data_IF_821971401503
#
_entry.id   IF_821971401503
#
_cell.length_a   1.000
_cell.length_b   1.000
_cell.length_c   1.000
_cell.angle_alpha   90.00
_cell.angle_beta   90.00
_cell.angle_gamma   90.00
#
_symmetry.space_group_name_H-M   'P 1'
#
loop_
_entity.id
_entity.type
_entity.pdbx_description
1 polymer ?
#
# COMPACT_ATOMS: atom_id res chain seq x y z
N UNK A 1 -60.67 12.05 13.48
CA UNK A 1 -59.84 10.59 12.85
C UNK A 1 -58.87 11.16 11.99
N UNK A 2 -57.43 11.06 12.10
CA UNK A 2 -56.84 10.89 11.19
C UNK A 2 -55.64 9.84 11.59
N UNK A 3 -56.15 8.83 10.50
CA UNK A 3 -55.67 7.56 10.16
C UNK A 3 -54.46 7.15 8.66
N UNK A 4 -54.98 8.22 7.37
CA UNK A 4 -54.09 8.04 6.50
C UNK A 4 -52.64 8.25 6.50
N UNK A 5 -52.17 9.35 7.34
CA UNK A 5 -51.26 9.88 6.97
C UNK A 5 -49.56 8.54 7.65
N UNK A 6 -50.04 8.22 8.62
CA UNK A 6 -49.20 7.29 9.07
C UNK A 6 -49.25 5.81 8.00
N UNK A 7 -50.06 5.73 7.16
CA UNK A 7 -50.25 4.43 6.48
C UNK A 7 -49.53 4.50 5.83
N UNK A 8 -49.23 5.67 5.47
CA UNK A 8 -48.55 6.15 3.49
C UNK A 8 -47.03 6.60 3.87
N UNK A 9 -46.75 6.93 5.11
CA UNK A 9 -45.33 7.11 5.56
C UNK A 9 -44.40 5.66 5.80
N UNK A 10 -45.23 4.49 6.39
CA UNK A 10 -44.83 4.03 6.52
C UNK A 10 -44.75 2.68 5.06
N UNK A 11 -45.27 3.22 3.83
CA UNK A 11 -45.21 2.42 3.01
C UNK A 11 -44.14 2.95 1.93
N UNK A 12 -43.97 4.31 2.21
CA UNK A 12 -43.22 5.06 1.46
C UNK A 12 -41.71 4.94 2.23
N UNK A 13 -41.41 4.52 3.34
CA UNK A 13 -40.35 4.07 3.65
C UNK A 13 -40.08 2.51 3.90
N UNK A 14 -40.97 1.46 3.44
CA UNK A 14 -40.76 0.23 2.92
C UNK A 14 -40.08 0.02 1.35
N UNK A 15 -40.55 1.22 0.53
CA UNK A 15 -40.78 1.38 -0.62
C UNK A 15 -39.32 2.06 -1.18
N UNK A 16 -38.59 3.03 -0.44
CA UNK A 16 -37.54 3.26 -0.47
C UNK A 16 -36.16 2.25 0.48
N UNK A 17 -36.37 1.70 1.59
CA UNK A 17 -35.64 0.59 2.23
C UNK A 17 -35.69 -0.21 1.08
N UNK A 18 -36.53 -0.93 0.22
CA UNK A 18 -36.52 -1.85 -0.87
C UNK A 18 -36.05 -1.33 -2.25
N UNK A 19 -36.26 -0.21 -2.32
CA UNK A 19 -34.88 0.60 -3.72
C UNK A 19 -33.71 0.52 -3.27
N UNK A 20 -33.16 0.52 -2.05
CA UNK A 20 -31.67 0.62 -1.29
C UNK A 20 -31.22 -0.29 -1.46
N UNK A 21 -32.36 -1.39 -1.39
CA UNK A 21 -31.12 -2.97 -1.11
C UNK A 21 -31.47 -3.60 -2.21
N UNK A 22 -32.33 -3.46 -3.41
CA UNK A 22 -32.49 -3.53 -4.89
C UNK A 22 -31.13 -3.17 -5.34
N UNK A 23 -30.81 -1.57 -4.93
CA UNK A 23 -29.93 -0.89 -4.99
C UNK A 23 -28.77 -1.63 -5.00
N UNK A 24 -28.21 -1.90 -3.40
CA UNK A 24 -27.10 -2.64 -2.97
C UNK A 24 -27.06 -3.93 -3.89
N UNK A 25 -28.03 -4.94 -3.93
CA UNK A 25 -27.65 -6.40 -4.69
C UNK A 25 -27.39 -6.24 -6.22
N UNK A 26 -28.11 -5.17 -6.64
CA UNK A 26 -27.55 -4.89 -8.55
C UNK A 26 -25.74 -4.39 -7.96
N UNK A 27 -25.51 -3.54 -7.55
CA UNK A 27 -24.19 -3.17 -7.21
C UNK A 27 -23.11 -4.36 -7.07
N UNK A 28 -23.71 -5.44 -6.00
CA UNK A 28 -22.71 -6.44 -5.62
C UNK A 28 -22.95 -7.81 -6.71
N UNK A 29 -24.37 -7.71 -7.41
CA UNK A 29 -23.90 -8.98 -8.33
C UNK A 29 -22.95 -8.09 -9.42
N UNK A 30 -23.06 -6.82 -10.15
CA UNK A 30 -22.49 -6.43 -11.13
C UNK A 30 -20.89 -6.49 -10.92
N UNK A 31 -20.49 -6.26 -9.49
CA UNK A 31 -19.10 -6.30 -8.97
C UNK A 31 -18.23 -7.54 -9.42
N UNK A 32 -19.44 -8.78 -9.09
CA UNK A 32 -18.68 -10.12 -8.79
C UNK A 32 -19.18 -10.66 -10.70
N UNK A 33 -20.13 -10.14 -11.36
CA UNK A 33 -20.07 -10.63 -12.77
C UNK A 33 -18.67 -9.92 -13.40
N UNK A 34 -18.08 -8.42 -13.27
CA UNK A 34 -16.92 -8.23 -13.86
C UNK A 34 -15.42 -8.92 -13.25
N UNK A 35 -15.75 -9.83 -12.09
CA UNK A 35 -14.47 -10.41 -11.82
C UNK A 35 -14.12 -11.98 -12.62
N UNK A 36 -15.79 -11.90 -13.63
CA UNK A 36 -15.70 -13.51 -14.16
C UNK A 36 -15.40 -13.60 -15.94
N UNK A 37 -15.74 -12.07 -16.36
CA UNK A 37 -15.77 -11.85 -17.86
C UNK A 37 -13.97 -11.32 -18.04
N UNK A 38 -13.39 -11.70 -17.93
CA UNK A 38 -11.95 -11.71 -18.90
C UNK A 38 -12.18 -12.50 -20.04
N UNK A 39 -12.16 -11.71 -20.79
CA UNK A 39 -12.37 -11.96 -22.69
C UNK A 39 -11.14 -12.76 -22.94
N UNK A 40 -11.52 -14.53 -23.27
CA UNK A 40 -10.79 -15.27 -23.23
C UNK A 40 -10.21 -15.31 -24.95
N UNK A 41 -10.31 -13.55 -25.21
CA UNK A 41 -9.28 -13.82 -26.56
C UNK A 41 -8.62 -12.32 -26.07
N UNK A 42 -8.47 -11.99 -25.27
CA UNK A 42 -7.20 -10.86 -24.92
C UNK A 42 -6.04 -11.54 -25.49
N UNK A 43 -5.44 -10.19 -26.32
CA UNK A 43 -3.98 -10.63 -26.49
C UNK A 43 -3.41 -10.98 -25.79
N UNK A 44 -2.28 -12.63 -25.35
CA UNK A 44 -1.51 -12.69 -24.36
C UNK A 44 -0.27 -11.47 -24.23
N UNK A 45 -0.43 -10.89 -23.03
CA UNK A 45 0.17 -9.99 -22.87
C UNK A 45 1.72 -10.57 -23.52
N UNK A 46 2.64 -9.49 -24.35
CA UNK A 46 3.86 -9.98 -24.76
C UNK A 46 5.06 -10.03 -23.74
N UNK A 47 5.93 -11.33 -23.89
CA UNK A 47 7.03 -11.49 -23.32
C UNK A 47 7.09 -10.66 -21.74
N UNK A 48 6.20 -10.82 -20.43
CA UNK A 48 6.63 -10.79 -19.10
C UNK A 48 8.06 -10.27 -19.11
N UNK A 49 8.36 -8.72 -18.45
CA UNK A 49 9.73 -8.38 -18.32
C UNK A 49 9.57 -8.79 -16.72
N UNK A 50 11.11 -9.52 -16.77
CA UNK A 50 11.51 -9.81 -15.25
C UNK A 50 12.43 -8.78 -14.96
N UNK A 51 12.14 -7.79 -13.55
CA UNK A 51 13.33 -7.20 -12.91
C UNK A 51 13.76 -7.60 -12.05
N UNK A 52 15.28 -7.47 -11.84
CA UNK A 52 15.67 -7.83 -10.40
C UNK A 52 15.39 -6.83 -9.54
N UNK A 53 14.97 -6.77 -8.37
CA UNK A 53 14.91 -5.38 -7.62
C UNK A 53 15.83 -4.78 -7.14
N UNK A 54 17.07 -5.30 -6.83
CA UNK A 54 18.12 -5.55 -7.03
C UNK A 54 19.43 -4.68 -7.51
N UNK A 55 18.99 -4.84 -8.85
CA UNK A 55 19.14 -4.05 -10.15
C UNK A 55 18.33 -2.16 -10.21
N UNK A 56 17.62 -2.36 -9.49
CA UNK A 56 16.66 -1.24 -9.02
C UNK A 56 17.51 -0.01 -8.66
N UNK A 57 18.95 0.38 -9.26
CA UNK A 57 20.11 1.71 -9.25
C UNK A 57 19.47 2.60 -8.57
N UNK A 58 18.78 2.72 -7.03
CA UNK A 58 18.77 4.37 -6.39
C UNK A 58 20.53 4.97 -7.02
N UNK A 59 20.62 6.22 -7.79
CA UNK A 59 21.39 6.52 -7.80
C UNK A 59 22.34 7.07 -6.26
N UNK A 60 23.30 6.99 -5.80
CA UNK A 60 23.95 7.46 -4.45
C UNK A 60 23.49 8.96 -4.36
N UNK A 61 23.38 9.46 -3.28
CA UNK A 61 23.44 10.84 -2.96
C UNK A 61 24.57 11.36 -3.38
N UNK A 62 25.00 12.89 -3.68
CA UNK A 62 26.15 13.50 -3.80
C UNK A 62 26.48 13.96 -2.17
N UNK A 63 28.01 14.02 -1.77
CA UNK A 63 28.47 14.37 -0.79
C UNK A 63 27.86 15.37 0.30
N UNK A 64 27.09 15.40 1.33
CA UNK A 64 26.28 16.84 1.73
C UNK A 64 25.16 16.31 1.23
N UNK A 65 24.66 16.25 0.18
CA UNK A 65 23.12 16.39 0.13
C UNK A 65 22.23 16.39 1.42
N UNK A 66 21.36 16.91 1.36
CA UNK A 66 20.04 16.65 2.48
C UNK A 66 19.01 15.99 2.27
N UNK A 67 18.62 15.12 2.92
CA UNK A 67 17.41 14.76 2.97
C UNK A 67 16.22 15.24 2.33
N UNK A 68 15.25 14.75 1.98
CA UNK A 68 13.81 15.38 1.14
C UNK A 68 12.67 14.47 1.38
N UNK A 69 13.15 13.33 0.79
CA UNK A 69 12.23 12.51 1.20
C UNK A 69 12.05 10.99 1.78
N UNK A 70 11.37 11.02 2.50
CA UNK A 70 12.03 9.73 3.17
C UNK A 70 10.04 8.53 2.06
N UNK A 71 10.92 7.42 1.39
CA UNK A 71 10.15 6.67 1.06
C UNK A 71 9.99 5.32 1.95
N UNK A 72 8.93 4.58 2.13
CA UNK A 72 8.72 3.53 3.29
C UNK A 72 7.98 2.53 2.61
N UNK A 73 8.06 1.27 3.09
CA UNK A 73 6.67 0.62 3.05
C UNK A 73 6.81 -0.37 4.53
N UNK A 74 6.04 -1.52 4.76
CA UNK A 74 5.47 -2.08 6.02
C UNK A 74 4.52 -3.70 5.53
N UNK A 75 5.25 -4.65 5.62
CA UNK A 75 4.39 -6.09 5.76
C UNK A 75 3.57 -5.71 7.20
N UNK A 76 2.49 -6.85 7.43
CA UNK A 76 1.26 -6.50 8.18
C UNK A 76 1.41 -8.37 8.27
N UNK A 77 0.62 -8.33 9.69
CA UNK A 77 0.61 -10.06 10.33
C UNK A 77 -0.45 -10.79 9.08
N UNK A 78 -1.61 -9.71 8.72
CA UNK A 78 -2.63 -9.94 8.06
C UNK A 78 -2.72 -8.71 6.75
N UNK A 79 -3.42 -9.41 6.22
CA UNK A 79 -3.78 -8.80 4.46
C UNK A 79 -4.70 -7.99 5.03
N UNK A 80 -4.46 -6.64 4.18
CA UNK A 80 -5.65 -6.05 4.44
C UNK A 80 -6.96 -6.51 3.67
N UNK A 81 -8.39 -6.68 4.52
CA UNK A 81 -9.50 -6.93 4.36
C UNK A 81 -9.95 -6.63 3.56
N UNK A 82 -10.94 -6.74 2.34
CA UNK A 82 -11.78 -6.68 1.59
C UNK A 82 -12.86 -5.89 2.33
N UNK A 83 -13.14 -6.31 3.37
CA UNK A 83 -14.30 -5.86 3.91
C UNK A 83 -14.04 -5.57 5.15
N UNK A 84 -15.03 -5.32 6.18
CA UNK A 84 -14.49 -4.44 7.70
C UNK A 84 -13.55 -5.61 8.45
N UNK A 85 -12.37 -5.53 8.94
CA UNK A 85 -11.95 -6.27 9.88
C UNK A 85 -12.29 -7.29 10.52
N UNK A 86 -12.21 -8.35 10.41
CA UNK A 86 -12.71 -9.37 11.79
C UNK A 86 -12.66 -9.67 12.98
N UNK A 87 -13.26 -10.08 13.78
CA UNK A 87 -12.39 -10.38 14.93
C UNK A 87 -10.85 -11.10 14.78
N UNK A 88 -9.86 -10.55 15.55
CA UNK A 88 -8.91 -11.64 15.49
C UNK A 88 -7.72 -10.76 14.36
N UNK A 89 -8.38 -9.90 13.57
CA UNK A 89 -7.78 -9.32 12.62
C UNK A 89 -6.50 -8.24 13.01
N UNK A 90 -5.32 -8.49 12.94
CA UNK A 90 -3.74 -8.58 13.51
C UNK A 90 -3.59 -7.36 11.86
N UNK A 91 -3.00 -5.89 11.81
CA UNK A 91 -2.42 -5.14 11.22
C UNK A 91 -1.02 -4.47 11.51
N UNK A 92 -0.20 -5.18 13.26
CA UNK A 92 1.06 -4.98 13.42
C UNK A 92 1.82 -5.33 12.45
N UNK A 93 2.46 -4.45 12.16
CA UNK A 93 4.26 -4.40 11.34
C UNK A 93 4.97 -6.00 11.48
N UNK A 94 5.48 -6.84 10.59
CA UNK A 94 6.52 -7.15 10.98
C UNK A 94 7.67 -7.24 9.83
N UNK A 95 7.90 -6.17 8.79
CA UNK A 95 8.66 -5.52 8.60
C UNK A 95 8.43 -4.11 8.53
N UNK A 96 9.59 -3.37 7.95
CA UNK A 96 9.55 -2.24 7.62
C UNK A 96 11.13 -1.67 7.07
N UNK A 97 10.97 -1.28 6.00
CA UNK A 97 12.03 -0.82 5.42
C UNK A 97 11.60 0.58 4.47
N UNK A 98 12.81 1.36 4.29
CA UNK A 98 12.58 2.53 3.89
C UNK A 98 13.89 3.23 2.96
N UNK A 99 13.56 4.24 2.21
CA UNK A 99 14.83 5.02 1.68
C UNK A 99 14.71 6.12 2.23
N UNK A 100 16.09 7.00 2.56
CA UNK A 100 15.57 8.33 2.76
C UNK A 100 16.60 9.28 1.43
N UNK A 101 15.70 10.40 0.72
CA UNK A 101 16.28 10.55 -0.30
C UNK A 101 16.63 12.29 -0.45
N UNK A 102 17.00 12.69 -1.11
CA UNK A 102 17.42 14.08 -1.78
C UNK A 102 16.12 14.21 -2.94
N UNK A 103 16.34 15.52 -2.69
CA UNK A 103 15.44 16.12 -3.61
C UNK A 103 15.13 15.83 -4.67
N UNK A 104 16.43 14.99 -5.18
CA UNK A 104 16.68 15.24 -7.11
C UNK A 104 16.13 13.29 -7.02
N UNK A 105 15.67 12.72 -5.67
CA UNK A 105 15.38 11.31 -5.19
C UNK A 105 16.67 10.21 -5.56
N UNK A 106 17.81 10.98 -5.39
CA UNK A 106 19.14 10.41 -4.78
C UNK A 106 18.73 9.16 -3.49
N UNK A 107 19.60 8.39 -3.34
CA UNK A 107 19.66 7.39 -2.23
C UNK A 107 20.89 7.97 -0.92
N UNK A 108 20.47 8.47 0.57
CA UNK A 108 21.64 8.96 1.08
C UNK A 108 21.26 7.42 2.70
N UNK A 109 20.22 6.64 2.21
CA UNK A 109 20.02 5.96 3.18
C UNK A 109 19.53 4.73 2.97
N UNK A 110 19.64 3.42 2.80
CA UNK A 110 18.53 2.38 2.88
C UNK A 110 18.79 1.65 4.02
N UNK A 111 17.44 1.23 4.53
CA UNK A 111 17.54 0.60 5.74
C UNK A 111 16.13 -0.89 5.53
N UNK A 112 15.94 -1.98 6.15
CA UNK A 112 15.33 -2.77 5.86
C UNK A 112 15.49 -3.94 7.25
N UNK A 113 14.42 -3.88 7.92
CA UNK A 113 14.56 -5.06 9.15
C UNK A 113 13.12 -5.63 8.74
N UNK A 114 13.20 -7.07 9.62
CA UNK A 114 12.21 -8.01 10.01
C UNK A 114 12.43 -7.40 11.77
N UNK A 115 10.98 -7.14 11.78
CA UNK A 115 10.56 -7.28 13.42
C UNK A 115 10.60 -8.36 14.00
N UNK A 116 11.11 -8.25 14.96
CA UNK A 116 10.69 -9.04 16.24
C UNK A 116 9.48 -9.62 16.28
N UNK A 117 8.80 -10.76 16.22
CA UNK A 117 7.86 -11.15 16.75
C UNK A 117 7.52 -12.45 17.14
N UNK A 118 6.87 -12.82 18.33
CA UNK A 118 6.68 -14.48 18.83
C UNK A 118 5.20 -14.81 18.36
N UNK A 119 4.33 -14.19 17.66
CA UNK A 119 3.26 -14.69 17.37
C UNK A 119 3.26 -15.70 15.32
N UNK A 120 2.81 -16.46 15.44
CA UNK A 120 2.45 -16.97 14.45
C UNK A 120 2.09 -16.63 13.13
N UNK A 121 2.69 -16.62 11.56
CA UNK A 121 1.99 -15.84 10.75
C UNK A 121 1.18 -16.74 9.83
N UNK A 122 0.22 -16.23 9.62
CA UNK A 122 -0.74 -17.47 8.43
C UNK A 122 0.19 -17.91 7.53
N UNK A 123 -0.40 -18.78 6.80
CA UNK A 123 0.01 -18.85 5.77
C UNK A 123 -0.01 -18.62 4.33
N UNK A 124 -1.61 -17.88 4.74
CA UNK A 124 -1.61 -16.29 3.91
C UNK A 124 -0.58 -15.28 3.76
N UNK A 125 -0.16 -14.75 4.84
CA UNK A 125 0.65 -14.21 4.88
C UNK A 125 2.12 -14.03 4.31
N UNK A 126 2.56 -15.42 4.94
CA UNK A 126 3.62 -16.11 4.25
C UNK A 126 3.79 -16.23 3.19
N UNK A 127 2.86 -16.68 1.78
CA UNK A 127 3.14 -16.57 1.02
C UNK A 127 2.95 -15.12 -0.19
N UNK A 128 2.62 -14.53 0.76
CA UNK A 128 2.54 -12.73 0.40
C UNK A 128 3.60 -12.19 0.08
N UNK A 129 4.44 -12.46 1.32
CA UNK A 129 5.50 -11.27 1.68
C UNK A 129 6.64 -12.71 1.91
N UNK A 130 6.60 -13.66 1.91
CA UNK A 130 8.02 -14.57 1.67
C UNK A 130 8.55 -14.38 3.60
N UNK A 131 7.84 -14.14 4.18
CA UNK A 131 8.36 -14.54 5.60
C UNK A 131 7.93 -15.52 6.29
N UNK A 132 8.78 -16.10 7.48
CA UNK A 132 7.89 -17.23 8.36
C UNK A 132 8.07 -16.89 9.58
N UNK A 133 7.21 -17.31 10.25
CA UNK A 133 7.29 -17.30 11.69
C UNK A 133 8.48 -17.33 12.41
N UNK A 134 8.97 -17.63 12.31
CA UNK A 134 10.72 -18.86 12.26
C UNK A 134 11.55 -16.96 12.16
N UNK A 135 11.33 -16.83 10.80
CA UNK A 135 12.25 -15.40 10.73
C UNK A 135 12.08 -13.99 11.37
N UNK A 136 10.39 -13.81 12.08
CA UNK A 136 9.87 -13.11 13.08
C UNK A 136 11.08 -13.43 14.41
N UNK A 137 10.55 -14.59 14.90
CA UNK A 137 11.08 -15.08 16.38
C UNK A 137 12.70 -14.87 16.21
N UNK A 138 13.50 -15.24 15.31
CA UNK A 138 15.00 -15.07 15.36
C UNK A 138 14.89 -13.90 15.16
N UNK A 139 14.34 -12.55 14.50
CA UNK A 139 14.81 -11.40 13.80
C UNK A 139 15.71 -10.94 15.82
N UNK A 140 16.71 -10.05 15.78
CA UNK A 140 17.15 -9.46 16.70
C UNK A 140 16.89 -7.50 16.63
N UNK A 141 15.89 -7.42 15.67
CA UNK A 141 15.26 -5.71 15.25
C UNK A 141 14.13 -5.75 16.21
N UNK A 142 14.46 -5.15 17.61
CA UNK A 142 13.09 -4.69 18.19
C UNK A 142 12.67 -4.01 17.66
N UNK A 143 10.85 -4.01 17.70
CA UNK A 143 10.42 -2.92 16.65
C UNK A 143 10.73 -1.55 17.35
N UNK A 144 10.52 -1.24 18.48
CA UNK A 144 10.83 0.33 19.30
C UNK A 144 12.18 0.54 18.64
N UNK A 145 12.86 -0.23 18.85
CA UNK A 145 14.30 0.14 18.21
C UNK A 145 14.32 0.92 16.62
N UNK A 146 13.80 0.03 16.04
CA UNK A 146 13.72 0.01 14.57
C UNK A 146 12.90 1.60 13.97
N UNK A 147 11.89 1.99 15.04
CA UNK A 147 10.94 2.72 14.68
C UNK A 147 11.68 4.10 14.96
N UNK A 148 12.20 3.97 16.25
CA UNK A 148 13.35 5.74 17.01
C UNK A 148 13.85 5.62 15.56
N UNK A 149 14.75 4.66 15.12
CA UNK A 149 15.94 4.89 13.61
C UNK A 149 15.20 5.32 12.32
N UNK A 150 13.49 5.25 12.42
CA UNK A 150 12.83 5.24 11.24
C UNK A 150 12.48 6.96 11.58
N UNK A 151 11.80 7.23 13.09
CA UNK A 151 11.84 8.48 13.42
C UNK A 151 13.05 9.67 13.22
N UNK A 152 13.99 8.97 13.56
CA UNK A 152 14.70 9.75 13.68
C UNK A 152 15.31 10.09 12.07
N UNK A 153 15.61 9.35 10.60
CA UNK A 153 15.29 9.53 9.87
C UNK A 153 13.88 10.62 8.96
N UNK A 154 13.10 9.72 9.74
CA UNK A 154 11.90 10.81 8.85
C UNK A 154 12.25 12.50 9.75
N UNK A 155 12.48 12.74 11.16
CA UNK A 155 12.96 14.13 11.27
C UNK A 155 13.80 14.99 10.08
N UNK A 156 14.61 13.95 9.32
CA UNK A 156 15.07 14.75 8.15
C UNK A 156 14.78 14.72 7.44
N UNK A 157 13.90 14.55 6.67
CA UNK A 157 12.51 14.24 5.50
C UNK A 157 11.65 15.50 5.52
N UNK A 158 11.67 16.08 4.46
CA UNK A 158 10.17 16.85 4.28
C UNK A 158 8.95 16.44 3.98
N UNK A 159 9.22 15.28 3.64
CA UNK A 159 8.07 14.12 2.82
C UNK A 159 8.13 13.03 3.02
N UNK A 160 6.89 12.64 3.92
CA UNK A 160 6.61 11.00 3.74
C UNK A 160 6.09 10.23 2.57
N UNK A 161 6.89 9.67 1.88
CA UNK A 161 5.76 8.76 0.80
C UNK A 161 5.72 7.61 0.24
N UNK A 162 5.07 6.72 0.49
CA UNK A 162 4.37 5.57 -0.16
C UNK A 162 3.40 4.71 -0.75
N UNK A 163 3.86 3.71 -1.32
CA UNK A 163 2.68 3.58 -1.90
C UNK A 163 1.03 3.07 -1.60
N UNK A 164 0.15 3.91 -1.39
CA UNK A 164 -1.19 3.53 -0.32
C UNK A 164 -0.16 4.25 1.10
N UNK A 165 -0.51 5.56 1.22
CA UNK A 165 0.26 5.94 1.85
C UNK A 165 -0.45 6.18 3.21
N UNK A 166 -1.91 6.26 3.01
CA UNK A 166 -3.16 6.39 3.88
C UNK A 166 -2.77 4.85 4.72
N UNK A 167 -3.00 3.89 4.46
CA UNK A 167 -2.58 2.15 4.84
C UNK A 167 -1.29 2.32 5.82
N UNK A 168 0.16 2.59 5.30
CA UNK A 168 1.02 1.97 6.36
C UNK A 168 1.08 3.37 7.24
N UNK A 169 0.71 4.90 6.97
CA UNK A 169 0.39 5.75 8.19
C UNK A 169 -0.42 5.16 9.18
N UNK A 170 -1.38 4.69 9.51
CA UNK A 170 -2.19 3.92 10.04
C UNK A 170 -1.65 3.09 10.96
N UNK A 171 -1.25 1.85 10.15
CA UNK A 171 -0.41 0.61 10.81
C UNK A 171 0.65 1.06 11.47
N UNK A 172 1.64 2.11 10.49
CA UNK A 172 2.60 2.82 11.65
C UNK A 172 2.53 3.17 13.04
N UNK A 173 1.48 4.22 13.07
CA UNK A 173 0.78 5.19 14.05
C UNK A 173 0.12 4.15 15.30
N UNK A 174 -0.57 3.08 14.81
CA UNK A 174 -0.97 2.23 15.82
C UNK A 174 -0.08 1.38 16.90
N UNK A 175 0.80 1.01 15.57
CA UNK A 175 2.26 -0.01 16.41
C UNK A 175 2.83 0.87 17.47
N UNK A 176 3.23 2.29 17.13
CA UNK A 176 3.89 3.47 17.67
C UNK A 176 3.31 3.30 18.99
N UNK A 177 2.18 3.37 18.91
CA UNK A 177 1.25 3.51 20.24
C UNK A 177 1.73 2.53 21.13
N UNK A 178 1.37 1.49 20.77
CA UNK A 178 1.63 -0.34 21.48
C UNK A 178 3.20 0.09 21.60
N UNK A 179 4.11 0.63 21.32
CA UNK A 179 5.41 0.65 21.49
C UNK A 179 5.71 1.74 22.38
N UNK A 180 4.83 2.29 22.44
CA UNK A 180 5.04 3.78 23.74
C UNK A 180 5.52 5.15 22.87
N UNK A 181 5.56 4.90 21.38
CA UNK A 181 6.49 5.84 20.65
C UNK A 181 5.10 7.19 20.83
N UNK A 182 5.57 8.47 20.18
CA UNK A 182 4.53 9.74 19.63
C UNK A 182 4.41 9.09 18.02
N UNK A 183 3.34 8.72 17.56
CA UNK A 183 2.92 8.71 16.22
C UNK A 183 2.40 10.28 15.21
N UNK A 184 2.90 11.10 16.30
CA UNK A 184 2.24 12.86 15.68
C UNK A 184 3.25 13.07 14.61
N UNK A 185 4.88 12.48 14.44
CA UNK A 185 5.17 12.71 13.38
C UNK A 185 5.15 12.26 12.33
N UNK A 186 4.32 11.15 12.47
CA UNK A 186 3.88 10.68 10.63
C UNK A 186 2.68 11.31 10.26
N UNK A 187 1.69 11.86 10.79
CA UNK A 187 0.69 12.18 10.48
C UNK A 187 1.48 13.98 10.40
N UNK A 188 2.23 14.83 10.92
CA UNK A 188 2.51 16.37 10.41
C UNK A 188 3.14 16.27 9.55
N UNK A 189 4.09 15.50 8.95
CA UNK A 189 4.51 15.58 7.94
C UNK A 189 4.33 15.57 6.91
N UNK A 190 4.16 16.53 5.83
CA UNK A 190 3.65 16.18 3.87
C UNK A 190 4.06 14.97 3.73
N UNK A 191 2.72 14.15 2.87
CA UNK A 191 2.59 13.26 2.41
C UNK A 191 2.43 13.35 0.86
N UNK A 192 2.74 12.23 0.43
CA UNK A 192 2.75 11.73 -1.09
C UNK A 192 2.48 10.60 -1.14
N UNK A 193 1.17 10.43 -2.20
CA UNK A 193 1.21 8.72 -1.97
C UNK A 193 1.05 8.36 -3.46
N UNK A 194 2.27 7.88 -3.92
CA UNK A 194 2.52 7.24 -5.34
C UNK A 194 1.15 6.39 -5.96
N UNK A 195 0.13 5.70 -5.12
CA UNK A 195 -1.02 5.19 -5.44
C UNK A 195 -1.72 6.41 -6.41
N UNK A 196 -2.21 7.42 -5.74
CA UNK A 196 -2.88 8.18 -5.92
C UNK A 196 -2.68 8.83 -7.50
N UNK A 197 -0.96 9.53 -7.29
CA UNK A 197 -0.58 9.70 -8.49
C UNK A 197 -0.57 9.02 -9.71
N UNK A 198 -0.69 7.53 -9.30
CA UNK A 198 -0.61 6.27 -10.41
C UNK A 198 -2.22 6.93 -11.18
N UNK A 199 -2.50 6.85 -10.17
CA UNK A 199 -4.63 7.13 -10.27
C UNK A 199 -4.67 8.14 -11.26
N UNK A 200 -4.03 8.88 -11.01
CA UNK A 200 -4.25 10.37 -12.27
C UNK A 200 -3.90 10.50 -13.29
N UNK A 201 -2.41 9.86 -13.70
CA UNK A 201 -2.11 8.79 -15.13
C UNK A 201 -3.04 8.85 -15.41
N UNK A 202 -4.11 7.68 -15.26
CA UNK A 202 -5.45 7.45 -16.40
C UNK A 202 -5.13 6.03 -17.17
N UNK A 203 -4.28 5.41 -16.61
CA UNK A 203 -3.56 4.35 -17.94
C UNK A 203 -4.04 3.68 -17.30
N UNK A 204 -4.84 2.67 -16.07
CA UNK A 204 -5.56 2.03 -15.61
C UNK A 204 -6.85 2.58 -15.13
N UNK A 205 -7.94 1.61 -15.80
CA UNK A 205 -9.54 2.26 -16.17
C UNK A 205 -10.36 1.00 -16.02
N UNK A 206 -11.56 0.97 -16.06
CA UNK A 206 -12.31 0.00 -15.71
C UNK A 206 -13.32 -0.01 -16.68
N UNK A 207 -14.26 -0.87 -17.08
CA UNK A 207 -15.29 -1.08 -17.77
C UNK A 207 -16.18 0.18 -18.39
N UNK A 208 -16.46 1.23 -17.66
CA UNK A 208 -16.84 2.51 -17.52
C UNK A 208 -15.93 3.58 -17.66
N UNK A 209 -14.81 3.30 -18.35
CA UNK A 209 -13.70 4.30 -18.37
C UNK A 209 -13.45 5.13 -16.82
N UNK A 210 -13.55 5.28 -15.39
CA UNK A 210 -13.51 5.49 -14.55
C UNK A 210 -11.96 4.54 -13.98
N UNK A 211 -10.66 5.79 -13.70
CA UNK A 211 -9.38 5.46 -13.39
C UNK A 211 -9.32 4.42 -12.04
N UNK A 212 -8.80 3.83 -12.13
CA UNK A 212 -8.17 2.31 -10.93
C UNK A 212 -7.06 2.81 -10.07
N UNK A 213 -6.83 2.67 -8.84
CA UNK A 213 -5.31 2.43 -8.49
C UNK A 213 -4.82 1.21 -9.19
N UNK A 214 -3.69 1.95 -9.58
CA UNK A 214 -2.76 1.01 -10.08
C UNK A 214 -2.15 0.22 -9.05
N UNK A 215 -1.73 -1.12 -8.97
CA UNK A 215 -0.87 -1.86 -7.92
C UNK A 215 1.07 -1.03 -8.26
N UNK A 216 1.78 -1.11 -7.36
CA UNK A 216 2.93 -0.68 -7.44
C UNK A 216 4.32 -1.07 -8.51
N UNK A 217 3.95 -2.00 -8.98
CA UNK A 217 4.15 -2.68 -10.13
C UNK A 217 4.09 -2.55 -11.23
N UNK A 218 2.45 -2.04 -11.60
CA UNK A 218 1.86 -1.90 -12.65
C UNK A 218 2.24 -0.09 -12.70
N UNK A 219 2.15 0.56 -11.71
CA UNK A 219 3.00 1.89 -11.92
C UNK A 219 4.60 2.00 -12.67
N UNK A 220 5.00 1.72 -11.85
CA UNK A 220 6.94 1.14 -12.02
C UNK A 220 6.39 0.68 -13.28
N UNK A 221 5.83 -0.93 -14.13
CA UNK A 221 5.93 -0.71 -15.17
C UNK A 221 5.70 0.30 -16.47
N UNK A 222 4.54 1.11 -15.93
CA UNK A 222 3.88 1.86 -16.93
C UNK A 222 4.99 3.21 -17.36
N UNK A 223 5.57 3.53 -16.45
CA UNK A 223 6.54 4.96 -16.02
C UNK A 223 7.88 4.30 -16.77
N UNK A 224 8.76 3.29 -16.34
CA UNK A 224 9.52 2.95 -17.31
C UNK A 224 9.61 2.31 -18.54
N UNK A 225 8.51 1.36 -19.03
CA UNK A 225 8.45 -0.15 -19.83
C UNK A 225 7.32 0.65 -20.77
N UNK A 226 6.67 1.87 -20.64
CA UNK A 226 5.33 1.36 -20.58
C UNK A 226 4.54 0.37 -21.15
N UNK A 227 4.47 -0.49 -19.92
CA UNK A 227 3.95 -2.10 -20.11
C UNK A 227 3.26 -1.96 -18.65
N UNK A 228 2.00 -2.09 -17.84
CA UNK A 228 1.50 -2.35 -17.02
C UNK A 228 1.67 -3.49 -16.16
N UNK A 229 2.82 -4.49 -16.63
CA UNK A 229 2.81 -6.15 -16.53
C UNK A 229 4.22 -6.28 -16.25
N UNK A 230 4.84 -6.62 -14.59
CA UNK A 230 6.07 -6.60 -14.60
C UNK A 230 5.75 -8.20 -13.48
N UNK A 231 6.98 -8.86 -13.56
CA UNK A 231 7.70 -9.40 -12.92
C UNK A 231 8.54 -8.94 -12.23
N UNK A 232 8.80 -9.05 -10.44
CA UNK A 232 9.71 -8.50 -9.80
C UNK A 232 10.31 -9.14 -9.16
N UNK A 233 11.50 -9.53 -9.05
CA UNK A 233 12.01 -10.57 -8.06
C UNK A 233 12.84 -10.16 -7.26
N UNK A 234 12.64 -10.62 -5.60
CA UNK A 234 13.30 -9.85 -4.63
C UNK A 234 13.83 -10.90 -3.61
N UNK A 235 14.53 -10.49 -2.59
CA UNK A 235 14.74 -11.33 -1.18
C UNK A 235 14.10 -10.56 0.00
N UNK A 236 13.69 -9.29 0.05
CA UNK A 236 12.58 -8.93 0.59
C UNK A 236 11.44 -7.68 0.17
N UNK A 237 10.13 -8.53 0.36
CA UNK A 237 8.90 -7.62 -0.69
C UNK A 237 9.05 -6.03 0.02
N UNK A 238 9.23 -5.82 1.33
CA UNK A 238 9.15 -4.49 1.73
C UNK A 238 9.97 -3.70 1.36
N UNK A 239 11.58 -4.31 1.50
CA UNK A 239 12.56 -3.52 0.34
C UNK A 239 12.53 -3.22 -0.74
N UNK A 240 12.18 -3.70 -1.78
CA UNK A 240 11.61 -4.09 -3.25
C UNK A 240 10.70 -3.35 -3.53
N UNK A 241 9.55 -3.41 -2.76
CA UNK A 241 8.45 -2.03 -2.67
C UNK A 241 8.71 -0.89 -2.59
N UNK A 242 9.64 -0.44 -1.58
CA UNK A 242 10.55 0.64 -1.22
C UNK A 242 11.17 1.43 -2.38
N UNK A 243 11.96 0.28 -2.71
CA UNK A 243 12.68 0.47 -4.03
C UNK A 243 11.83 1.01 -5.21
N UNK A 244 10.68 0.44 -5.80
CA UNK A 244 9.92 0.48 -6.71
C UNK A 244 9.31 1.87 -6.47
N UNK A 245 8.76 2.13 -5.55
CA UNK A 245 7.90 3.28 -5.04
C UNK A 245 8.74 4.63 -5.37
N UNK A 246 10.60 4.22 -4.20
CA UNK A 246 11.37 5.33 -4.87
C UNK A 246 11.82 5.96 -6.76
N UNK A 247 11.92 4.54 -7.36
CA UNK A 247 11.89 4.87 -8.62
C UNK A 247 10.47 5.51 -9.42
N UNK A 248 9.73 4.79 -9.14
CA UNK A 248 8.25 5.87 -9.38
C UNK A 248 8.70 7.28 -9.13
N UNK A 249 8.30 7.71 -8.15
CA UNK A 249 8.71 8.80 -7.30
C UNK A 249 9.50 10.15 -8.68
N UNK A 250 10.53 9.42 -8.69
CA UNK A 250 11.50 10.10 -9.71
C UNK A 250 10.77 10.31 -10.75
N UNK A 251 9.87 9.81 -11.62
CA UNK A 251 9.17 9.69 -12.66
C UNK A 251 7.88 10.68 -12.63
N UNK A 252 7.86 10.76 -11.21
CA UNK A 252 6.21 12.05 -10.95
C UNK A 252 6.94 12.97 -10.53
N UNK A 253 8.15 12.93 -10.04
CA UNK A 253 8.96 14.86 -9.73
C UNK A 253 8.84 15.20 -11.13
N UNK A 254 8.60 16.48 -11.03
CA UNK A 254 8.65 17.50 -12.13
C UNK A 254 9.92 17.05 -12.94
#
# INVERSE_FOLDING_TARGET
>A
MPLPFVSVLVVLLALLGASYLLYGVRRRTSLVRNLRTQPKDAPRPSAEVDVDSSQLFVSPAPLGAKAHYLVFDTETFDLIPDEEPTEGYDNRPIALSWQLLDEQGNCLLEESHVLHRRESLSPEATALHGLTSEDLYLSLDSPQQVYERFLSDLHRAQCLVAHHLAFHRSVLSEDFVREGLDPSPLSSTQGLCTMEHGRSLGFKSNALGESLYPRLTELFGYLYFSRPSLRVSYTSKSLRDVRLCAASLRRLLP
#
